data_IF_279289972474
#
_entry.id   IF_279289972474
#
_cell.length_a   1.000
_cell.length_b   1.000
_cell.length_c   1.000
_cell.angle_alpha   90.00
_cell.angle_beta   90.00
_cell.angle_gamma   90.00
#
_symmetry.space_group_name_H-M   'P 1'
#
loop_
_entity.id
_entity.type
_entity.pdbx_description
1 polymer ?
#
# COMPACT_ATOMS: atom_id res chain seq x y z
N UNK A 1 -23.66 0.37 -10.16
CA UNK A 1 -23.47 0.29 -8.83
C UNK A 1 -22.17 0.90 -9.04
N UNK A 2 -21.21 1.66 -9.66
CA UNK A 2 -20.31 2.16 -9.29
C UNK A 2 -18.86 2.06 -8.60
N UNK A 3 -18.67 1.30 -8.44
CA UNK A 3 -17.86 0.83 -7.17
C UNK A 3 -16.69 2.12 -7.03
N UNK A 4 -16.35 2.83 -6.76
CA UNK A 4 -15.63 4.34 -5.90
C UNK A 4 -14.01 3.43 -6.28
N UNK A 5 -13.08 3.84 -6.60
CA UNK A 5 -12.00 2.86 -6.77
C UNK A 5 -10.87 4.21 -6.45
N UNK A 6 -10.85 5.33 -5.79
CA UNK A 6 -10.24 6.16 -5.10
C UNK A 6 -9.14 5.74 -3.86
N UNK A 7 -8.23 6.16 -3.74
CA UNK A 7 -7.10 5.86 -2.65
C UNK A 7 -7.42 6.49 -1.11
N UNK A 8 -7.42 5.88 -0.51
CA UNK A 8 -8.37 6.03 0.75
C UNK A 8 -7.20 6.91 1.90
N UNK A 9 -6.37 7.34 0.91
CA UNK A 9 -5.19 8.15 1.54
C UNK A 9 -5.27 9.84 0.92
N UNK A 10 -5.11 9.85 -0.47
CA UNK A 10 -4.77 11.16 -1.07
C UNK A 10 -6.19 11.48 -1.44
N UNK A 11 -6.90 10.54 -2.16
CA UNK A 11 -8.62 10.85 -2.52
C UNK A 11 -8.28 11.29 -3.54
N UNK A 12 -7.12 11.33 -4.45
CA UNK A 12 -7.38 11.89 -5.69
C UNK A 12 -6.91 10.97 -6.79
N UNK A 13 -6.54 9.87 -6.93
CA UNK A 13 -5.97 9.20 -7.28
C UNK A 13 -6.68 7.52 -7.15
N UNK A 14 -6.27 6.97 -8.39
CA UNK A 14 -6.66 5.58 -7.84
C UNK A 14 -6.23 4.42 -7.27
N UNK A 15 -7.19 3.71 -6.80
CA UNK A 15 -6.01 2.45 -5.91
C UNK A 15 -5.74 1.42 -6.57
N UNK A 16 -4.64 1.13 -6.87
CA UNK A 16 -3.97 0.71 -7.96
C UNK A 16 -2.98 -0.20 -7.62
N UNK A 17 -2.49 -0.31 -6.21
CA UNK A 17 -1.95 -1.09 -5.11
C UNK A 17 -3.10 -2.49 -4.39
N UNK A 18 -2.43 -3.64 -4.51
CA UNK A 18 -3.18 -4.74 -3.65
C UNK A 18 -2.13 -5.09 -2.71
N UNK A 19 -2.47 -4.86 -1.65
CA UNK A 19 -1.89 -4.98 -0.25
C UNK A 19 -1.49 -6.75 0.26
N UNK A 20 -0.60 -7.49 0.14
CA UNK A 20 -1.04 -8.57 0.48
C UNK A 20 -0.15 -9.01 2.04
N UNK A 21 -0.64 -9.91 2.50
CA UNK A 21 -1.35 -10.83 2.48
C UNK A 21 -3.29 -10.63 2.14
N UNK A 22 -3.29 -9.35 3.02
CA UNK A 22 -5.02 -8.84 3.33
C UNK A 22 -5.92 -8.52 1.88
N UNK A 23 -4.99 -8.33 0.86
CA UNK A 23 -6.34 -8.13 -0.49
C UNK A 23 -6.07 -7.33 -0.83
N UNK A 24 -6.40 -5.80 0.55
CA UNK A 24 -7.17 -4.66 0.36
C UNK A 24 -6.39 -3.64 -1.14
N UNK A 25 -7.14 -3.07 -1.50
CA UNK A 25 -6.35 -2.24 -2.49
C UNK A 25 -7.34 -0.88 -2.26
N UNK A 26 -6.26 -0.16 -1.57
CA UNK A 26 -6.74 0.97 -0.85
C UNK A 26 -5.63 2.40 -1.37
N UNK A 27 -4.67 1.70 -1.94
CA UNK A 27 -3.63 2.63 -2.04
C UNK A 27 -3.22 3.16 -3.41
N UNK A 28 -2.91 4.55 -4.16
CA UNK A 28 -2.37 4.33 -5.20
C UNK A 28 -0.49 4.10 -5.41
N UNK A 29 0.35 4.25 -6.35
CA UNK A 29 1.36 3.88 -5.95
C UNK A 29 1.81 4.50 -5.33
N UNK A 30 1.71 6.03 -5.39
CA UNK A 30 2.50 6.87 -5.03
C UNK A 30 2.41 6.97 -3.25
N UNK A 31 0.63 6.56 -2.77
CA UNK A 31 0.89 6.46 -1.22
C UNK A 31 1.33 4.90 -0.91
N UNK A 32 2.08 4.14 -1.56
CA UNK A 32 2.02 3.24 -1.34
C UNK A 32 3.53 2.77 -0.95
N UNK A 33 4.46 3.75 -1.72
CA UNK A 33 5.78 3.91 -1.80
C UNK A 33 5.85 4.66 -0.52
N UNK A 34 5.02 5.77 0.32
CA UNK A 34 5.54 6.28 1.35
C UNK A 34 4.88 5.55 2.41
N UNK A 35 3.97 5.07 2.16
CA UNK A 35 3.37 4.39 3.61
C UNK A 35 3.64 3.03 3.74
N UNK A 36 4.30 1.94 2.70
CA UNK A 36 4.57 0.63 2.69
C UNK A 36 5.77 0.71 1.80
N UNK A 37 7.23 1.07 2.61
CA UNK A 37 8.23 0.82 2.07
C UNK A 37 9.07 -0.60 2.29
N UNK A 38 8.94 -0.99 1.16
CA UNK A 38 9.35 -2.40 0.93
C UNK A 38 10.80 -2.69 0.11
N UNK A 39 11.99 -3.07 1.08
CA UNK A 39 13.01 -3.37 1.19
C UNK A 39 13.92 -3.63 -0.26
N UNK A 40 13.10 -3.36 -1.41
CA UNK A 40 13.21 -3.50 -2.84
C UNK A 40 14.24 -2.16 -3.39
N UNK A 41 14.04 -1.59 -2.84
CA UNK A 41 14.09 0.50 -3.10
C UNK A 41 15.31 1.06 -2.22
N UNK A 42 15.97 0.20 -0.91
CA UNK A 42 17.28 1.70 -0.37
C UNK A 42 17.88 0.06 0.68
N UNK A 43 19.24 -0.39 0.12
CA UNK A 43 20.02 -0.92 0.78
C UNK A 43 20.44 -0.66 2.04
N UNK A 44 20.46 1.38 2.41
CA UNK A 44 20.64 1.79 3.16
C UNK A 44 19.79 2.23 4.52
N UNK A 45 18.32 1.92 4.49
CA UNK A 45 17.40 1.95 5.40
C UNK A 45 17.50 1.18 6.44
N UNK A 46 17.59 0.69 8.06
CA UNK A 46 17.38 -0.12 8.88
C UNK A 46 15.94 0.03 8.56
N UNK A 47 15.58 -1.35 8.69
CA UNK A 47 14.50 -1.98 8.21
C UNK A 47 13.12 -1.87 9.75
N UNK A 48 12.64 -0.59 9.39
CA UNK A 48 11.87 0.29 10.45
C UNK A 48 10.28 -0.46 9.95
N UNK A 49 9.87 -0.83 11.24
CA UNK A 49 8.51 -1.43 11.72
C UNK A 49 8.14 -2.04 10.63
N UNK A 50 7.25 -3.55 10.47
CA UNK A 50 6.35 -3.96 9.69
C UNK A 50 5.21 -3.62 9.04
N UNK A 51 5.29 -3.18 7.77
CA UNK A 51 4.24 -2.42 7.07
C UNK A 51 3.25 -2.58 7.37
N UNK A 52 2.31 -1.80 7.68
CA UNK A 52 0.46 -2.19 8.08
C UNK A 52 -0.59 -1.88 7.17
N UNK A 53 -1.48 -2.73 6.86
CA UNK A 53 -2.37 -2.48 6.01
C UNK A 53 -3.23 -1.45 6.73
N UNK A 54 -3.86 0.01 6.08
CA UNK A 54 -4.55 0.99 6.69
C UNK A 54 -6.02 0.75 6.81
N UNK A 55 -6.09 -0.58 6.28
CA UNK A 55 -8.12 -0.83 6.84
C UNK A 55 -7.80 -1.94 7.74
N UNK A 56 -7.23 -2.93 8.03
CA UNK A 56 -7.12 -3.88 8.49
C UNK A 56 -6.24 -4.01 9.32
N UNK A 57 -5.20 -3.73 9.26
CA UNK A 57 -3.50 -3.59 10.15
C UNK A 57 -2.96 -4.30 10.10
N UNK A 58 -3.32 -5.86 9.37
CA UNK A 58 -2.31 -7.10 9.16
C UNK A 58 -1.21 -6.29 8.59
N UNK A 59 -0.08 -7.14 9.13
CA UNK A 59 1.26 -6.93 8.53
C UNK A 59 1.47 -7.37 7.29
N UNK A 60 1.69 -6.04 6.22
CA UNK A 60 2.35 -6.55 4.29
C UNK A 60 3.18 -6.86 4.71
N UNK A 61 3.18 -8.17 3.53
CA UNK A 61 4.44 -8.55 3.34
C UNK A 61 5.36 -8.01 1.48
N UNK A 62 4.22 -7.55 1.00
CA UNK A 62 4.41 -7.32 -0.47
C UNK A 62 3.24 -6.51 -1.15
N UNK A 63 3.61 -6.06 -1.69
CA UNK A 63 2.55 -5.40 -2.52
C UNK A 63 2.28 -5.15 -4.05
N UNK A 64 1.48 -5.00 -5.26
CA UNK A 64 1.41 -5.72 -6.35
C UNK A 64 0.68 -4.40 -6.87
N UNK A 65 0.51 -3.91 -7.94
CA UNK A 65 0.43 -2.60 -9.17
C UNK A 65 -0.35 -3.83 -10.14
N UNK A 66 -2.14 -3.77 -9.99
CA UNK A 66 -2.61 -4.21 -11.08
C UNK A 66 -2.86 -3.44 -12.30
#
# INVERSE_FOLDING_TARGET
MTKNLSCQVCYSQLADIALLPCGHMVLCGWCADTLIPLKHAQHHIPARTSARCPMCRKSVKQRFKI
#
